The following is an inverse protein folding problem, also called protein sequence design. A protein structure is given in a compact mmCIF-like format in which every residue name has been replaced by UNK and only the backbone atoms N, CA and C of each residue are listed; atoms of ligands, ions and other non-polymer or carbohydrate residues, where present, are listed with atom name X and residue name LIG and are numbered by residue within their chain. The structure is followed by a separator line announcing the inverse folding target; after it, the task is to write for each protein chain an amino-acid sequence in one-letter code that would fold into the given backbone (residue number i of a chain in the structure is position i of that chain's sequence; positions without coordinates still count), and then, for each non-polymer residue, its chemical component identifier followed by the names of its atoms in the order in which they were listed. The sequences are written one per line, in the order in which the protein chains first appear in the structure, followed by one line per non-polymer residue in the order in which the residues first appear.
data_IF_811664343056
#
_entry.id   IF_811664343056
#
_cell.length_a   1.000
_cell.length_b   1.000
_cell.length_c   1.000
_cell.angle_alpha   90.00
_cell.angle_beta   90.00
_cell.angle_gamma   90.00
#
_symmetry.space_group_name_H-M   'P 1'
#
loop_
_entity.id
_entity.type
_entity.pdbx_description
1 polymer ?
#
# COMPACT_ATOMS: atom_id res chain seq x y z
N UNK A 1 14.74 -6.77 32.01
CA UNK A 1 13.86 -7.76 31.89
C UNK A 1 13.61 -7.98 29.60
N UNK A 2 14.61 -8.96 29.41
CA UNK A 2 14.33 -9.86 28.29
C UNK A 2 12.86 -9.25 27.46
N UNK A 3 12.65 -9.10 26.62
CA UNK A 3 11.19 -8.38 25.67
C UNK A 3 10.92 -10.00 25.15
N UNK A 4 10.30 -11.01 25.38
CA UNK A 4 9.63 -11.89 24.61
C UNK A 4 9.23 -11.31 23.63
N UNK A 5 9.64 -12.13 22.27
CA UNK A 5 8.75 -11.97 21.19
C UNK A 5 8.28 -12.68 21.36
N UNK A 6 6.99 -12.75 21.25
CA UNK A 6 5.99 -14.22 20.63
C UNK A 6 6.08 -14.90 19.07
N UNK A 7 5.89 -16.40 19.49
CA UNK A 7 6.41 -17.00 18.47
C UNK A 7 5.48 -16.68 17.02
N UNK A 8 4.42 -16.08 16.91
CA UNK A 8 3.71 -15.53 15.77
C UNK A 8 4.57 -14.57 15.05
N UNK A 9 5.01 -13.49 15.76
CA UNK A 9 5.74 -12.43 15.39
C UNK A 9 6.98 -13.08 15.15
N UNK A 10 8.05 -13.86 15.32
CA UNK A 10 9.04 -14.12 14.88
C UNK A 10 8.90 -14.79 13.83
N UNK A 11 7.74 -15.52 13.59
CA UNK A 11 6.71 -16.53 12.30
C UNK A 11 6.58 -15.66 11.10
N UNK A 12 6.07 -14.30 11.53
CA UNK A 12 5.91 -13.52 10.52
C UNK A 12 6.84 -12.62 9.88
N UNK A 13 7.91 -12.17 11.13
CA UNK A 13 9.37 -11.83 10.37
C UNK A 13 10.08 -11.99 9.56
N UNK A 14 10.17 -13.72 9.82
CA UNK A 14 10.80 -14.73 9.17
C UNK A 14 10.53 -14.96 7.64
N UNK A 15 9.09 -14.99 7.42
CA UNK A 15 8.23 -15.29 6.44
C UNK A 15 8.32 -13.72 5.85
N UNK A 16 8.77 -12.77 5.95
CA UNK A 16 8.97 -11.29 5.48
C UNK A 16 10.41 -11.57 4.93
N UNK A 17 11.21 -11.72 5.73
CA UNK A 17 12.71 -11.61 5.67
C UNK A 17 13.08 -12.67 4.63
N UNK A 18 12.51 -14.25 4.38
CA UNK A 18 13.08 -15.13 3.66
C UNK A 18 12.42 -15.10 1.99
N UNK A 19 11.13 -14.44 1.88
CA UNK A 19 10.17 -14.27 0.78
C UNK A 19 11.05 -13.92 0.09
N UNK A 20 11.99 -14.31 -1.25
CA UNK A 20 12.33 -13.69 -2.18
C UNK A 20 11.21 -13.65 -3.64
N UNK A 21 11.02 -12.89 -4.54
CA UNK A 21 10.37 -12.81 -5.59
C UNK A 21 10.59 -14.26 -6.56
N UNK A 22 11.33 -15.18 -6.19
CA UNK A 22 11.68 -16.16 -7.25
C UNK A 22 11.25 -17.22 -6.17
N UNK A 23 10.53 -17.23 -5.08
CA UNK A 23 9.99 -18.39 -4.65
C UNK A 23 8.22 -17.81 -4.01
N UNK A 24 8.14 -16.64 -5.15
CA UNK A 24 6.79 -16.56 -5.15
C UNK A 24 6.11 -17.15 -6.16
N UNK A 25 4.64 -17.74 -6.43
CA UNK A 25 3.89 -18.51 -6.84
C UNK A 25 3.69 -18.02 -8.03
N UNK A 26 3.79 -18.35 -9.37
CA UNK A 26 3.26 -17.55 -10.33
C UNK A 26 1.88 -16.72 -10.64
N UNK A 27 1.11 -17.91 -10.04
CA UNK A 27 -0.58 -17.69 -10.18
C UNK A 27 -0.31 -16.20 -9.10
N UNK A 28 0.26 -15.88 -7.88
CA UNK A 28 0.70 -14.85 -7.10
C UNK A 28 0.43 -13.78 -7.53
N UNK A 29 1.79 -13.85 -8.31
CA UNK A 29 2.70 -12.73 -9.05
C UNK A 29 1.47 -12.64 -10.08
N UNK A 30 0.77 -12.86 -10.97
CA UNK A 30 -0.29 -12.41 -11.85
C UNK A 30 -1.33 -12.06 -11.25
N UNK A 31 -1.78 -12.66 -9.71
CA UNK A 31 -2.97 -12.24 -9.25
C UNK A 31 -2.58 -10.52 -8.64
N UNK A 32 -1.41 -10.27 -8.09
CA UNK A 32 -0.52 -9.47 -8.08
C UNK A 32 -0.62 -8.18 -8.82
N UNK A 33 -0.57 -8.39 -9.89
CA UNK A 33 -0.42 -7.77 -11.41
C UNK A 33 -1.75 -7.11 -11.67
N UNK A 34 -2.50 -8.08 -11.30
CA UNK A 34 -4.32 -7.66 -11.55
C UNK A 34 -4.54 -6.76 -10.53
N UNK A 35 -4.49 -7.35 -9.22
CA UNK A 35 -4.46 -6.23 -8.43
C UNK A 35 -3.80 -4.57 -8.60
N UNK A 36 -3.15 -4.64 -8.79
CA UNK A 36 -1.93 -3.27 -8.98
C UNK A 36 -2.41 -2.58 -9.89
N UNK A 37 -2.46 -3.17 -11.60
CA UNK A 37 -3.66 -2.25 -12.22
C UNK A 37 -5.14 -1.69 -12.00
N UNK A 38 -5.45 -2.55 -11.49
CA UNK A 38 -7.29 -2.34 -10.83
C UNK A 38 -6.92 -0.77 -10.09
N UNK A 39 -6.04 -1.14 -8.76
CA UNK A 39 -5.56 0.03 -7.93
C UNK A 39 -5.10 1.20 -8.54
N UNK A 40 -4.27 1.11 -9.46
CA UNK A 40 -4.06 2.04 -10.38
C UNK A 40 -4.96 3.24 -11.34
N UNK A 41 -5.83 1.91 -11.80
CA UNK A 41 -7.40 2.84 -12.59
C UNK A 41 -7.91 3.50 -11.29
N UNK A 42 -8.09 3.02 -10.61
CA UNK A 42 -9.53 3.57 -9.03
C UNK A 42 -8.60 4.72 -8.80
N UNK A 43 -7.17 4.93 -9.14
CA UNK A 43 -6.31 6.23 -8.46
C UNK A 43 -6.77 6.86 -9.38
N UNK A 44 -6.02 6.90 -10.63
CA UNK A 44 -6.20 7.75 -11.84
C UNK A 44 -7.95 8.34 -12.07
N UNK A 45 -8.66 7.33 -12.04
CA UNK A 45 -10.20 7.53 -12.50
C UNK A 45 -10.55 9.05 -10.98
N UNK A 46 -10.32 8.34 -9.71
CA UNK A 46 -10.19 9.52 -8.74
C UNK A 46 -9.63 10.98 -9.17
N UNK A 47 -8.24 10.25 -9.32
CA UNK A 47 -7.62 12.15 -9.40
C UNK A 47 -8.58 12.94 -10.40
N UNK A 48 -8.92 12.19 -10.93
CA UNK A 48 -10.00 13.70 -12.27
C UNK A 48 -11.41 14.48 -11.39
N UNK A 49 -11.56 13.66 -9.92
CA UNK A 49 -12.92 14.11 -8.88
C UNK A 49 -12.33 15.97 -8.27
N UNK A 50 -13.36 16.80 -8.93
CA UNK A 50 -13.09 18.14 -8.29
C UNK A 50 -12.15 17.98 -6.93
N UNK A 51 -13.11 17.50 -6.39
CA UNK A 51 -12.55 17.23 -4.83
C UNK A 51 -10.88 16.88 -4.59
N UNK A 52 -10.27 15.64 -5.15
CA UNK A 52 -9.35 15.19 -4.90
C UNK A 52 -8.33 16.24 -5.84
N UNK A 53 -8.67 16.79 -6.79
CA UNK A 53 -7.96 17.75 -7.78
C UNK A 53 -7.82 19.13 -6.31
N UNK A 54 -8.88 19.73 -5.99
CA UNK A 54 -8.87 20.61 -4.79
C UNK A 54 -7.77 19.98 -3.55
N UNK A 55 -7.93 18.80 -2.90
CA UNK A 55 -6.80 18.42 -2.24
C UNK A 55 -5.40 18.03 -2.48
N UNK A 56 -5.62 17.75 -4.30
CA UNK A 56 -4.04 17.49 -4.43
C UNK A 56 -3.66 19.33 -4.34
N UNK A 57 -4.21 20.12 -4.70
CA UNK A 57 -3.52 21.23 -4.67
C UNK A 57 -3.32 22.04 -3.40
N UNK A 58 -3.80 21.82 -2.62
CA UNK A 58 -3.98 22.51 -1.27
C UNK A 58 -2.70 21.41 -0.15
N UNK A 59 -2.07 20.14 -0.61
CA UNK A 59 -1.76 19.13 -0.19
C UNK A 59 -0.37 19.89 -0.67
N UNK A 60 -0.39 19.76 -2.11
CA UNK A 60 1.20 20.42 -2.68
C UNK A 60 1.66 21.86 -2.70
N UNK A 61 0.78 22.74 -1.68
CA UNK A 61 1.48 23.76 -0.91
C UNK A 61 2.30 24.12 -0.29
N UNK A 62 2.58 22.60 0.68
CA UNK A 62 3.67 22.83 1.41
C UNK A 62 5.02 22.29 0.64
N UNK A 63 5.99 23.31 0.32
CA UNK A 63 6.96 23.29 -0.64
C UNK A 63 8.25 22.35 -0.30
N UNK A 64 7.33 20.81 -0.07
CA UNK A 64 8.79 20.22 0.27
C UNK A 64 9.21 19.07 -1.24
N UNK A 65 10.28 19.49 -1.48
CA UNK A 65 10.59 19.11 -3.08
C UNK A 65 9.99 17.38 -3.29
N UNK A 66 9.55 16.74 -3.85
CA UNK A 66 9.78 15.07 -4.23
C UNK A 66 9.48 14.68 -5.57
N UNK A 67 9.88 13.60 -5.42
CA UNK A 67 9.64 13.02 -7.34
C UNK A 67 8.38 12.11 -7.04
N UNK A 68 8.14 11.66 -5.77
CA UNK A 68 7.32 10.83 -6.30
C UNK A 68 5.50 11.04 -7.01
N UNK A 69 5.19 10.59 -7.91
CA UNK A 69 4.42 10.81 -8.69
C UNK A 69 2.79 10.83 -8.34
N UNK A 70 2.20 12.00 -8.07
CA UNK A 70 0.76 12.30 -8.21
C UNK A 70 0.22 12.03 -9.45
N UNK A 71 -0.83 10.49 -9.40
CA UNK A 71 -1.09 10.09 -10.70
C UNK A 71 -1.84 10.43 -11.03
N UNK A 72 -2.36 10.42 -12.56
CA UNK A 72 -3.33 11.21 -13.23
C UNK A 72 -3.04 12.50 -13.44
N UNK A 73 -1.85 13.14 -12.92
CA UNK A 73 -2.18 14.86 -12.70
C UNK A 73 -0.77 15.17 -13.58
N UNK A 74 0.31 14.68 -13.86
CA UNK A 74 1.40 15.03 -14.57
C UNK A 74 2.02 15.92 -13.22
N UNK A 75 1.90 16.10 -11.74
CA UNK A 75 2.54 16.43 -10.73
C UNK A 75 3.22 15.36 -10.08
N UNK A 76 3.76 16.30 -9.15
CA UNK A 76 5.12 15.59 -8.14
C UNK A 76 4.98 16.26 -6.94
N UNK A 77 5.50 15.34 -6.01
CA UNK A 77 5.93 15.74 -4.25
C UNK A 77 6.77 14.76 -3.37
N UNK A 78 6.30 15.32 -2.06
CA UNK A 78 7.12 14.61 -1.46
C UNK A 78 6.01 13.04 -1.54
N UNK A 79 6.85 11.84 -1.04
CA UNK A 79 6.41 10.35 -1.03
C UNK A 79 5.12 10.68 0.06
N UNK A 80 5.22 10.82 1.21
CA UNK A 80 3.78 10.55 2.13
C UNK A 80 2.85 11.64 1.53
N UNK A 81 3.19 12.96 1.37
CA UNK A 81 2.43 13.64 1.00
C UNK A 81 1.35 12.93 -0.61
N UNK A 82 2.21 12.69 -1.70
CA UNK A 82 1.86 11.64 -2.32
C UNK A 82 1.06 10.71 -2.57
N UNK A 83 1.59 9.75 -1.45
CA UNK A 83 0.89 8.79 -0.90
C UNK A 83 -0.83 8.89 -0.56
N UNK A 84 -0.72 10.26 0.21
CA UNK A 84 -2.09 10.52 0.96
C UNK A 84 -2.87 10.65 -0.68
N UNK A 85 -2.37 11.53 -1.42
CA UNK A 85 -3.22 12.18 -2.17
C UNK A 85 -3.79 10.93 -3.21
N UNK A 86 -3.05 10.07 -3.67
CA UNK A 86 -3.24 8.79 -4.47
C UNK A 86 -4.29 7.90 -3.51
N UNK A 87 -4.14 7.68 -2.12
CA UNK A 87 -4.36 6.97 -1.64
C UNK A 87 -6.64 7.59 -1.39
N UNK A 88 -6.30 8.66 -1.35
CA UNK A 88 -7.71 9.59 -1.23
C UNK A 88 -8.49 9.59 -2.80
N UNK A 89 -6.86 9.84 -3.88
CA UNK A 89 -8.12 9.71 -5.33
C UNK A 89 -8.43 7.89 -5.34
N UNK A 90 -7.86 7.01 -4.90
CA UNK A 90 -7.92 5.71 -5.14
C UNK A 90 -9.34 5.06 -4.72
N UNK A 91 -9.99 5.44 -2.80
CA UNK A 91 -11.09 5.21 -2.82
C UNK A 91 -12.14 5.97 -3.23
N UNK A 92 -12.07 7.28 -3.70
CA UNK A 92 -13.12 8.14 -4.03
C UNK A 92 -14.02 8.08 -4.71
N UNK A 93 -13.73 6.94 -5.83
CA UNK A 93 -14.80 6.61 -6.83
C UNK A 93 -15.46 5.24 -6.08
N UNK A 94 -15.26 4.79 -4.73
CA UNK A 94 -15.64 3.25 -4.48
C UNK A 94 -15.47 2.30 -5.41
N UNK A 95 -14.30 2.44 -6.15
CA UNK A 95 -14.43 1.44 -7.20
C UNK A 95 -12.69 0.09 -6.66
N UNK A 96 -11.83 0.66 -5.95
CA UNK A 96 -11.21 0.31 -5.69
C UNK A 96 -10.87 -1.84 -5.60
N UNK A 97 -10.06 -2.59 -5.66
CA UNK A 97 -10.08 -3.92 -5.47
C UNK A 97 -10.72 -4.06 -3.80
N UNK A 98 -11.46 -5.13 -3.77
CA UNK A 98 -11.71 -5.66 -2.33
C UNK A 98 -11.40 -6.95 -2.38
N UNK A 99 -11.28 -7.08 -0.99
CA UNK A 99 -10.85 -8.43 -0.04
C UNK A 99 -12.09 -8.70 1.11
N UNK A 100 -12.75 -9.88 0.56
CA UNK A 100 -13.87 -10.25 1.06
C UNK A 100 -13.62 -10.97 2.68
N UNK A 101 -12.45 -11.73 2.99
CA UNK A 101 -11.94 -12.11 3.90
C UNK A 101 -11.73 -11.51 4.99
N UNK A 102 -10.54 -10.63 4.58
CA UNK A 102 -10.09 -9.48 5.89
C UNK A 102 -11.15 -8.38 5.73
N UNK A 103 -12.32 -8.25 4.91
CA UNK A 103 -13.61 -7.26 4.83
C UNK A 103 -12.83 -5.84 4.38
N UNK A 104 -11.90 -5.45 3.60
CA UNK A 104 -11.75 -4.14 3.03
C UNK A 104 -10.20 -4.12 2.11
N UNK A 105 -9.72 -3.18 1.61
CA UNK A 105 -9.19 -3.05 0.62
C UNK A 105 -7.11 -3.00 0.55
N UNK A 106 -7.21 -4.50 1.20
CA UNK A 106 -5.55 -3.93 0.96
C UNK A 106 -4.77 -3.30 0.07
N UNK A 107 -5.14 -3.27 -0.95
CA UNK A 107 -4.07 -2.69 -2.57
C UNK A 107 -4.28 -1.84 -2.19
N UNK A 108 -5.76 -0.93 -1.95
CA UNK A 108 -5.16 0.48 -1.76
C UNK A 108 -4.89 0.83 -0.65
N UNK A 109 -4.68 0.25 0.39
CA UNK A 109 -3.82 0.52 1.73
C UNK A 109 -2.34 0.41 1.70
N UNK A 110 -1.91 -0.20 0.58
CA UNK A 110 -0.04 -0.96 0.49
C UNK A 110 -0.14 0.07 -0.54
N UNK A 111 -1.01 -0.04 -1.90
CA UNK A 111 0.02 0.41 -3.08
C UNK A 111 -0.11 1.86 -3.11
N UNK A 112 -0.45 2.95 -2.41
CA UNK A 112 -0.15 4.32 -2.56
C UNK A 112 1.51 4.59 -2.04
N UNK A 113 1.14 4.15 -0.60
CA UNK A 113 2.73 4.24 -0.01
C UNK A 113 4.13 3.19 -0.60
N UNK A 114 3.82 1.91 -0.96
CA UNK A 114 4.92 1.38 -1.85
C UNK A 114 5.39 2.27 -3.45
N UNK A 115 4.07 2.51 -3.75
CA UNK A 115 4.32 3.45 -5.24
C UNK A 115 5.44 4.22 -4.89
N UNK A 116 5.11 5.36 -4.11
CA UNK A 116 5.71 6.14 -4.06
C UNK A 116 7.07 6.16 -3.35
N UNK A 117 7.20 5.35 -2.45
CA UNK A 117 8.93 4.87 -2.01
C UNK A 117 9.26 4.26 -3.20
N UNK A 118 8.71 3.35 -4.03
CA UNK A 118 9.80 2.55 -4.85
C UNK A 118 10.09 3.73 -6.09
N UNK A 119 9.65 4.77 -6.26
CA UNK A 119 9.72 5.80 -7.32
C UNK A 119 11.15 6.50 -6.44
N UNK A 120 11.25 6.95 -5.54
CA UNK A 120 12.24 7.71 -5.08
C UNK A 120 13.30 7.11 -4.72
N UNK A 121 13.60 5.62 -4.63
CA UNK A 121 14.55 4.48 -4.81
C UNK A 121 15.35 4.31 -6.03
N UNK A 122 14.03 4.53 -7.06
CA UNK A 122 14.22 3.42 -8.00
C UNK A 122 14.61 2.11 -8.60
N UNK A 123 13.75 1.48 -7.50
CA UNK A 123 13.03 0.14 -7.29
C UNK A 123 12.27 -0.65 -8.39
N UNK A 124 12.73 -1.84 -8.84
CA UNK A 124 12.24 -2.51 -9.79
C UNK A 124 10.75 -2.60 -9.58
N UNK A 125 10.34 -3.37 -11.02
CA UNK A 125 8.98 -3.58 -10.80
C UNK A 125 8.88 -5.05 -10.20
N UNK A 126 9.75 -6.04 -9.93
CA UNK A 126 9.93 -7.40 -8.98
C UNK A 126 10.32 -6.89 -7.72
N UNK A 127 10.64 -5.81 -7.26
CA UNK A 127 10.98 -5.03 -5.87
C UNK A 127 9.45 -4.76 -5.70
N UNK A 128 8.83 -3.99 -6.69
CA UNK A 128 7.47 -3.36 -5.93
C UNK A 128 6.21 -4.60 -6.26
N UNK A 129 6.43 -5.43 -6.95
CA UNK A 129 5.36 -6.44 -6.82
C UNK A 129 5.68 -7.41 -5.68
N UNK A 130 6.76 -7.68 -5.37
CA UNK A 130 7.27 -8.29 -4.08
C UNK A 130 6.58 -7.61 -2.23
N UNK A 131 6.95 -6.28 -2.97
CA UNK A 131 6.18 -5.32 -1.51
C UNK A 131 4.90 -5.71 -1.32
N UNK A 132 4.23 -5.20 -2.76
CA UNK A 132 2.78 -5.50 -2.73
C UNK A 132 2.42 -6.66 -1.64
N UNK A 133 2.63 -7.82 -2.68
CA UNK A 133 2.20 -8.91 -2.09
C UNK A 133 2.64 -8.97 -0.56
N UNK A 134 3.64 -9.03 -0.08
CA UNK A 134 4.23 -9.35 1.37
C UNK A 134 3.43 -7.89 2.36
N UNK A 135 3.30 -6.64 1.67
CA UNK A 135 2.19 -5.71 2.86
C UNK A 135 0.89 -5.95 2.74
N UNK A 136 0.58 -6.88 1.20
CA UNK A 136 -1.15 -7.12 1.48
C UNK A 136 -1.76 -8.31 2.03
N UNK A 137 -0.23 -9.52 1.85
CA UNK A 137 -0.92 -10.23 2.61
C UNK A 137 -0.61 -10.80 4.31
N UNK A 138 0.20 -9.73 4.88
CA UNK A 138 0.36 -9.23 6.09
C UNK A 138 -0.88 -8.40 6.83
N UNK A 139 -1.32 -6.98 5.98
CA UNK A 139 -2.65 -6.72 6.36
C UNK A 139 -3.75 -7.62 6.33
N UNK A 140 -4.12 -8.38 5.03
CA UNK A 140 -4.88 -9.50 4.65
C UNK A 140 -5.17 -10.29 5.87
N UNK A 141 -4.24 -10.79 6.24
CA UNK A 141 -4.08 -11.81 7.80
C UNK A 141 -4.78 -11.29 9.04
N UNK A 142 -3.96 -9.64 9.15
CA UNK A 142 -4.46 -9.18 10.02
C UNK A 142 -5.70 -9.31 10.67
N UNK A 143 -6.54 -8.70 9.01
CA UNK A 143 -7.43 -8.26 9.15
C UNK A 143 -8.49 -9.42 9.19
N UNK A 144 -7.82 -10.30 9.00
CA UNK A 144 -8.84 -11.62 9.11
C UNK A 144 -8.99 -12.47 10.64
N UNK A 145 -7.88 -12.06 10.85
CA UNK A 145 -7.59 -12.51 12.59
C UNK A 145 -8.35 -11.36 13.60
N UNK A 146 -8.17 -9.98 12.95
CA UNK A 146 -9.53 -9.09 13.88
C UNK A 146 -10.30 -9.06 14.03
N UNK A 147 -11.62 -8.97 15.07
CA UNK A 147 -12.77 -8.71 15.01
C UNK A 147 -12.67 -6.81 14.93
N UNK A 148 -12.92 -6.00 14.19
CA UNK A 148 -13.01 -4.98 14.21
C UNK A 148 -14.43 -3.73 14.84
N UNK A 149 -14.29 -3.05 15.94
CA UNK A 149 -15.97 -2.52 15.96
C UNK A 149 -16.60 -1.91 14.85
N UNK A 150 -17.43 -1.62 15.05
CA UNK A 150 -18.33 -1.16 13.61
C UNK A 150 -18.23 0.10 13.26
N UNK A 151 -17.83 1.01 14.66
CA UNK A 151 -17.39 2.21 14.41
C UNK A 151 -15.39 2.36 13.87
N UNK A 152 -14.76 1.34 13.36
CA UNK A 152 -13.45 1.13 12.85
C UNK A 152 -13.73 1.04 11.78
N UNK A 153 -13.01 1.54 10.49
CA UNK A 153 -12.35 1.54 9.05
C UNK A 153 -11.32 0.86 9.28
N UNK A 154 -11.02 -0.61 8.40
CA UNK A 154 -9.86 -1.22 7.91
C UNK A 154 -8.90 -0.20 7.18
N UNK A 155 -8.92 0.72 6.59
CA UNK A 155 -8.43 1.70 6.28
C UNK A 155 -7.17 2.35 7.59
N UNK A 156 -7.98 2.08 8.41
CA UNK A 156 -7.50 3.76 10.01
C UNK A 156 -6.55 2.23 10.57
N UNK A 157 -6.53 1.08 10.21
CA UNK A 157 -6.47 -0.10 11.59
C UNK A 157 -5.21 -1.44 10.88
N UNK A 158 -5.67 -2.29 10.45
CA UNK A 158 -4.75 -3.09 10.05
C UNK A 158 -3.90 -2.69 8.49
N UNK A 159 -4.64 -2.21 7.85
CA UNK A 159 -4.10 -1.47 6.55
C UNK A 159 -2.66 -0.72 6.45
N UNK A 160 -2.71 0.34 7.79
CA UNK A 160 -1.32 1.19 7.45
C UNK A 160 -0.07 -0.01 8.39
N UNK A 161 -0.34 -1.35 9.05
CA UNK A 161 0.43 -2.35 9.14
C UNK A 161 0.83 -2.89 7.69
N UNK A 162 0.08 -3.19 6.96
CA UNK A 162 0.09 -3.31 5.57
C UNK A 162 0.95 -2.55 5.16
N UNK A 163 0.71 -1.64 4.62
CA UNK A 163 1.65 -0.17 4.30
C UNK A 163 2.78 -0.04 4.93
N UNK A 164 3.30 -0.40 5.79
CA UNK A 164 4.40 -0.03 6.64
C UNK A 164 4.97 -1.27 6.14
N UNK A 165 5.06 -2.63 6.26
CA UNK A 165 5.24 -4.05 5.43
C UNK A 165 6.05 -3.58 4.44
N UNK A 166 4.88 -3.30 3.39
CA UNK A 166 5.26 -3.29 1.64
C UNK A 166 6.45 -2.24 1.84
N UNK A 167 6.63 -1.02 2.63
CA UNK A 167 7.70 0.14 2.49
C UNK A 167 9.03 -0.42 3.08
N UNK A 168 8.65 -0.84 3.82
CA UNK A 168 9.83 -2.07 4.85
C UNK A 168 10.79 -3.26 4.19
N UNK A 169 9.58 -3.77 3.15
CA UNK A 169 10.08 -4.79 2.71
C UNK A 169 11.06 -3.75 0.84
N UNK A 170 10.60 -2.40 0.56
CA UNK A 170 11.41 -1.73 -0.38
C UNK A 170 12.65 -1.79 0.06
N UNK A 171 12.49 -0.97 1.07
CA UNK A 171 13.45 -0.87 2.26
C UNK A 171 14.80 -1.02 2.37
N UNK A 172 14.17 -2.92 2.55
CA UNK A 172 15.17 -4.04 2.55
C UNK A 172 15.32 -3.96 4.58
N UNK A 173 14.12 -3.35 5.11
CA UNK A 173 14.58 -2.78 6.52
C UNK A 173 14.57 -5.08 7.39
N UNK A 174 15.80 -5.01 8.08
CA UNK A 174 16.35 -5.94 8.88
C UNK A 174 14.88 -6.15 9.94
#
# INVERSE_FOLDING_TARGET
MEKIIPDYLQNLSSFLHKTSYSEIPENVIERSRLVFADSMAAIIGGSAEPEVETLTKRMLLSKNPGTASVLGTGLSGEPMIVSVINGSAGTFLEMDEGNQFCRGHPGMQVIPAILAQAEIQGASGRDLLRALILGYEIGARIGIACKLRMTMHPHGTWGTVGAAVGVCALQKCA
#
